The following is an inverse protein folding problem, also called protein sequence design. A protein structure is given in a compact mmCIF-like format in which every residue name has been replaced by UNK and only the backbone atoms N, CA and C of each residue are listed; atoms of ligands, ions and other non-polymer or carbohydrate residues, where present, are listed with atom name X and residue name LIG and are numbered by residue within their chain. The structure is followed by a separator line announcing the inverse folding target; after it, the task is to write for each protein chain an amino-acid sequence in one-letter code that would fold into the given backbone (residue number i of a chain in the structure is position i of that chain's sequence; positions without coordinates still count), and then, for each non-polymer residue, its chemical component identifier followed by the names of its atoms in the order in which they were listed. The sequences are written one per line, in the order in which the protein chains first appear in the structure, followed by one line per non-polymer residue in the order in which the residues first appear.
data_IF_231286280808
#
_entry.id   IF_231286280808
#
_cell.length_a   1.000
_cell.length_b   1.000
_cell.length_c   1.000
_cell.angle_alpha   90.00
_cell.angle_beta   90.00
_cell.angle_gamma   90.00
#
_symmetry.space_group_name_H-M   'P 1'
#
loop_
_entity.id
_entity.type
_entity.pdbx_description
1 polymer ?
#
# COMPACT_ATOMS: atom_id res chain seq x y z
N UNK A 1 2.45 24.70 15.30
CA UNK A 1 3.21 23.28 15.87
C UNK A 1 3.35 22.62 14.57
N UNK A 2 4.23 22.66 13.48
CA UNK A 2 3.82 21.19 12.73
C UNK A 2 4.46 20.05 12.99
N UNK A 3 3.35 19.41 13.60
CA UNK A 3 3.39 17.78 14.55
C UNK A 3 4.37 17.13 13.54
N UNK A 4 4.07 15.89 14.29
CA UNK A 4 5.14 14.58 13.34
C UNK A 4 4.74 14.33 12.12
N UNK A 5 3.20 14.69 11.52
CA UNK A 5 2.55 14.31 10.54
C UNK A 5 3.29 15.61 9.32
N UNK A 6 4.08 16.83 9.61
CA UNK A 6 4.89 17.70 8.63
C UNK A 6 6.12 17.49 8.54
N UNK A 7 6.50 15.97 8.99
CA UNK A 7 7.84 15.16 9.17
C UNK A 7 7.70 14.30 7.89
N UNK A 8 8.42 14.98 6.61
CA UNK A 8 8.62 13.80 5.84
C UNK A 8 8.85 12.39 5.80
N UNK A 9 10.26 12.59 5.92
CA UNK A 9 10.92 10.93 6.44
C UNK A 9 9.99 10.28 7.53
N UNK A 10 9.11 10.68 8.57
CA UNK A 10 8.59 9.81 9.25
C UNK A 10 7.12 8.98 8.55
N UNK A 11 6.36 9.79 7.30
CA UNK A 11 6.06 9.12 6.37
C UNK A 11 6.75 8.22 5.66
N UNK A 12 7.58 8.22 5.24
CA UNK A 12 8.73 7.28 5.00
C UNK A 12 8.66 6.17 5.81
N UNK A 13 9.45 6.28 7.02
CA UNK A 13 9.43 5.04 8.02
C UNK A 13 8.69 4.71 8.16
N UNK A 14 7.31 5.10 8.38
CA UNK A 14 5.81 4.49 8.48
C UNK A 14 5.37 3.47 7.35
N UNK A 15 5.83 3.96 6.09
CA UNK A 15 5.52 3.18 4.81
C UNK A 15 6.41 2.01 4.77
N UNK A 16 7.69 1.88 5.35
CA UNK A 16 8.63 0.82 4.88
C UNK A 16 8.35 0.00 6.37
N UNK A 17 7.97 0.41 7.63
CA UNK A 17 7.07 -0.69 8.44
C UNK A 17 6.18 -1.38 8.15
N UNK A 18 5.17 -0.71 7.41
CA UNK A 18 3.96 -0.92 7.19
C UNK A 18 4.15 -2.19 6.16
N UNK A 19 5.20 -1.90 4.99
CA UNK A 19 5.26 -3.03 3.99
C UNK A 19 6.66 -4.05 4.98
N UNK A 20 7.09 -3.94 5.77
CA UNK A 20 7.52 -4.76 6.84
C UNK A 20 6.67 -5.90 7.52
N UNK A 21 5.58 -5.45 7.99
CA UNK A 21 4.80 -6.10 8.56
C UNK A 21 3.73 -6.32 7.38
N UNK A 22 3.05 -6.22 6.35
CA UNK A 22 2.68 -7.16 5.36
C UNK A 22 3.14 -8.52 4.85
N UNK A 23 4.42 -8.29 4.75
CA UNK A 23 5.95 -9.28 4.47
C UNK A 23 5.47 -10.58 5.43
N UNK A 24 5.34 -9.96 7.08
CA UNK A 24 4.99 -10.82 8.09
C UNK A 24 3.19 -11.86 7.79
N UNK A 25 2.46 -10.94 7.44
CA UNK A 25 1.17 -11.11 7.64
C UNK A 25 0.74 -10.53 6.16
N UNK A 26 0.49 -11.29 5.56
CA UNK A 26 0.40 -11.35 3.94
C UNK A 26 -1.27 -10.97 3.68
N UNK A 27 -1.68 -9.57 3.72
CA UNK A 27 -3.19 -9.25 3.32
C UNK A 27 -4.09 -8.65 2.37
N UNK A 28 -2.59 -8.28 1.64
CA UNK A 28 -2.53 -6.55 0.87
C UNK A 28 -3.34 -4.79 1.68
N UNK A 29 -3.77 -5.56 2.80
CA UNK A 29 -3.91 -4.01 3.71
C UNK A 29 -3.49 -3.28 4.10
N UNK A 30 -2.02 -3.43 4.28
CA UNK A 30 -1.02 -3.21 5.09
C UNK A 30 0.02 -2.42 3.70
N UNK A 31 0.18 -3.21 2.49
CA UNK A 31 0.66 -2.58 1.35
C UNK A 31 -0.08 -1.53 1.03
N UNK A 32 -1.32 -1.33 0.58
CA UNK A 32 -2.13 -0.11 0.54
C UNK A 32 -1.66 1.16 1.32
N UNK A 33 -1.82 1.18 2.92
CA UNK A 33 -1.52 1.42 3.91
C UNK A 33 -0.29 2.46 4.01
N UNK A 34 0.87 1.02 3.50
CA UNK A 34 2.39 1.79 3.07
C UNK A 34 2.52 2.63 1.79
N UNK A 35 1.74 1.99 0.70
CA UNK A 35 2.14 3.30 -0.71
C UNK A 35 1.09 4.31 -0.71
N UNK A 36 -0.25 4.45 0.71
CA UNK A 36 -0.47 5.72 1.03
C UNK A 36 0.57 6.59 2.13
N UNK A 37 1.64 6.15 2.67
CA UNK A 37 2.09 6.63 3.79
C UNK A 37 3.47 7.31 2.48
N UNK A 38 3.83 6.36 1.79
CA UNK A 38 4.67 6.61 0.68
C UNK A 38 4.51 8.57 -0.44
N UNK A 39 3.38 8.04 -0.36
CA UNK A 39 2.63 9.15 -1.39
C UNK A 39 2.69 10.28 -0.15
N UNK A 40 2.12 10.24 0.69
CA UNK A 40 2.56 11.70 2.02
C UNK A 40 3.63 12.14 2.01
N UNK A 41 4.78 10.91 2.05
CA UNK A 41 6.34 11.28 2.10
C UNK A 41 6.23 12.02 1.26
N UNK A 42 6.18 12.00 -0.64
CA UNK A 42 5.96 12.62 -1.53
C UNK A 42 5.42 14.59 -1.03
N UNK A 43 4.46 13.93 -0.78
CA UNK A 43 3.48 15.29 -0.79
C UNK A 43 3.74 16.23 0.04
N UNK A 44 4.34 15.60 1.66
CA UNK A 44 4.58 16.84 2.54
C UNK A 44 6.50 17.33 2.23
N UNK A 45 7.03 16.31 2.05
CA UNK A 45 8.34 16.67 1.48
C UNK A 45 8.28 17.36 -0.08
N UNK A 46 7.91 17.46 -0.79
CA UNK A 46 7.97 18.40 -2.21
C UNK A 46 6.71 19.03 -2.24
N UNK A 47 5.40 19.34 -1.65
CA UNK A 47 4.09 20.01 -2.18
C UNK A 47 3.97 20.94 -1.13
N UNK A 48 3.87 20.41 0.28
CA UNK A 48 2.89 20.95 1.41
C UNK A 48 4.01 20.19 2.89
N UNK A 49 4.77 21.01 3.03
CA UNK A 49 5.89 20.53 4.47
C UNK A 49 5.29 21.48 5.83
N UNK A 50 3.82 21.83 5.22
CA UNK A 50 3.40 22.64 6.79
C UNK A 50 1.93 21.95 6.95
N UNK A 51 2.20 20.86 5.85
CA UNK A 51 0.29 20.51 6.56
C UNK A 51 -0.10 20.33 8.00
N UNK A 52 -1.53 20.95 8.05
CA UNK A 52 -2.12 20.27 9.49
C UNK A 52 -2.63 18.72 9.63
N UNK A 53 -2.61 18.24 11.07
CA UNK A 53 -2.61 16.61 11.25
C UNK A 53 -4.17 16.53 10.51
N UNK A 54 -5.66 17.29 10.78
CA UNK A 54 -6.86 16.76 9.99
C UNK A 54 -6.67 16.59 8.56
N UNK A 55 -6.02 17.61 7.55
CA UNK A 55 -6.18 17.46 6.20
C UNK A 55 -5.39 16.01 6.33
N UNK A 56 -4.09 16.18 6.58
CA UNK A 56 -3.12 14.99 6.37
C UNK A 56 -3.59 13.50 6.91
N UNK A 57 -4.36 13.50 7.87
CA UNK A 57 -4.95 12.04 8.07
C UNK A 57 -6.12 11.53 6.89
N UNK A 58 -6.60 12.87 6.45
CA UNK A 58 -7.79 12.26 5.14
C UNK A 58 -6.82 12.20 4.00
N UNK A 59 -6.08 12.89 3.59
CA UNK A 59 -5.17 12.73 2.34
C UNK A 59 -4.42 11.16 2.73
N UNK A 60 -4.06 10.79 3.47
CA UNK A 60 -3.45 9.60 4.17
C UNK A 60 -4.79 8.75 3.97
N UNK A 61 -5.87 8.75 4.20
CA UNK A 61 -6.87 7.86 4.71
C UNK A 61 -7.55 7.38 2.94
N UNK A 62 -7.48 8.71 2.27
CA UNK A 62 -7.88 8.98 0.76
C UNK A 62 -7.03 8.06 -0.20
N UNK A 63 -5.34 8.40 -0.08
CA UNK A 63 -4.50 7.71 -0.69
C UNK A 63 -4.79 6.09 -0.42
N UNK A 64 -4.32 5.81 0.93
CA UNK A 64 -4.19 4.56 1.21
C UNK A 64 -5.63 3.84 0.73
N UNK A 65 -7.13 4.14 1.10
CA UNK A 65 -7.91 3.41 0.65
C UNK A 65 -7.57 3.06 -0.92
N UNK A 66 -7.73 4.16 -1.67
CA UNK A 66 -7.21 4.08 -3.26
C UNK A 66 -6.42 3.44 -3.70
N UNK A 67 -4.84 3.33 -2.99
CA UNK A 67 -3.81 2.39 -3.51
C UNK A 67 -4.50 0.69 -3.52
N UNK A 68 -5.04 0.16 -1.90
CA UNK A 68 -5.68 -0.48 -2.11
C UNK A 68 -6.73 -1.30 -2.49
N UNK A 69 -7.82 -0.19 -3.12
CA UNK A 69 -8.31 -0.96 -4.46
C UNK A 69 -7.83 -0.95 -5.24
N UNK A 70 -6.73 -0.14 -6.06
CA UNK A 70 -6.03 -0.36 -7.30
C UNK A 70 -5.48 -2.00 -6.89
N UNK A 71 -4.62 -1.80 -6.19
CA UNK A 71 -3.83 -3.15 -5.83
C UNK A 71 -5.06 -4.05 -5.66
N UNK A 72 -6.26 -4.33 -5.06
CA UNK A 72 -6.87 -5.09 -5.53
C UNK A 72 -7.62 -5.70 -6.63
N UNK A 73 -7.56 -4.42 -7.43
CA UNK A 73 -8.02 -4.88 -9.08
C UNK A 73 -7.36 -5.18 -9.86
N UNK A 74 -6.00 -5.33 -9.36
CA UNK A 74 -4.73 -5.42 -10.28
C UNK A 74 -4.54 -6.71 -10.31
N UNK A 75 -4.30 -7.60 -8.75
CA UNK A 75 -4.12 -9.22 -8.69
C UNK A 75 -5.07 -10.21 -8.51
N UNK A 76 -6.73 -9.13 -8.56
CA UNK A 76 -8.12 -10.49 -9.02
C UNK A 76 -7.72 -11.15 -10.00
N UNK A 77 -6.77 -11.32 -10.51
CA UNK A 77 -6.75 -12.10 -12.15
C UNK A 77 -6.00 -12.77 -11.49
N UNK A 78 -4.98 -13.10 -10.69
CA UNK A 78 -4.13 -13.80 -10.29
C UNK A 78 -4.80 -15.58 -9.57
N UNK A 79 -5.37 -15.70 -9.75
CA UNK A 79 -6.25 -17.61 -9.46
C UNK A 79 -5.54 -17.83 -10.85
N UNK A 80 -4.72 -18.96 -10.20
CA UNK A 80 -4.35 -20.06 -10.88
C UNK A 80 -5.99 -21.10 -11.42
N UNK A 81 -6.01 -20.45 -12.64
CA UNK A 81 -7.05 -21.73 -12.63
C UNK A 81 -6.76 -22.85 -13.16
N UNK A 82 -7.10 -23.73 -11.99
CA UNK A 82 -6.37 -24.90 -12.23
C UNK A 82 -6.49 -25.57 -13.17
N UNK A 83 -5.47 -25.49 -14.31
CA UNK A 83 -5.15 -26.96 -15.35
C UNK A 83 -5.70 -27.72 -15.32
N UNK A 84 -6.74 -28.13 -15.25
CA UNK A 84 -7.30 -29.79 -14.97
C UNK A 84 -6.06 -30.33 -16.31
N UNK A 85 -5.72 -30.91 -16.08
CA UNK A 85 -4.84 -31.92 -17.24
C UNK A 85 -5.43 -32.84 -17.04
N UNK A 86 -6.26 -32.92 -18.39
CA UNK A 86 -7.03 -34.65 -18.70
C UNK A 86 -6.41 -35.72 -19.28
N UNK A 87 -5.26 -35.44 -19.54
CA UNK A 87 -4.41 -36.55 -20.46
C UNK A 87 -3.34 -36.92 -19.47
N UNK A 88 -3.45 -38.35 -19.20
CA UNK A 88 -2.70 -38.98 -18.32
C UNK A 88 -0.91 -38.89 -18.41
N UNK A 89 -0.33 -38.71 -17.48
CA UNK A 89 1.21 -38.27 -18.10
C UNK A 89 2.29 -39.92 -18.69
N UNK A 90 0.97 -40.73 -18.29
CA UNK A 90 2.10 -42.07 -18.77
C UNK A 90 0.99 -42.56 -19.93
N UNK A 91 0.25 -41.99 -20.75
CA UNK A 91 -0.05 -42.46 -22.46
C UNK A 91 1.32 -41.74 -22.89
N UNK A 92 1.96 -42.93 -23.43
CA UNK A 92 3.53 -42.71 -24.51
C UNK A 92 2.32 -42.57 -25.13
#
# INVERSE_FOLDING_TARGET
MAGLVGIWWIWLAFAIALGVVEVLLPGFIFLGFALGALAMAAIVGLVVPAIGVAPAMALFAGLSLLAWIVLRLAFRRQSSGARRVMHDINDG
#
